data_IF_646653129436
#
_entry.id   IF_646653129436
#
_cell.length_a   1.000
_cell.length_b   1.000
_cell.length_c   1.000
_cell.angle_alpha   90.00
_cell.angle_beta   90.00
_cell.angle_gamma   90.00
#
_symmetry.space_group_name_H-M   'P 1'
#
loop_
_entity.id
_entity.type
_entity.pdbx_description
1 polymer ?
#
# COMPACT_ATOMS: atom_id res chain seq x y z
N UNK A 1 1.23 20.66 1.30
CA UNK A 1 0.78 19.17 2.05
C UNK A 1 -0.07 19.80 3.36
N UNK A 2 -1.12 19.44 3.62
CA UNK A 2 -1.99 19.75 4.47
C UNK A 2 -1.57 19.33 6.14
N UNK A 3 -1.56 20.21 7.21
CA UNK A 3 -1.02 19.99 8.62
C UNK A 3 -1.07 18.04 8.96
N UNK A 4 -2.08 16.71 8.40
CA UNK A 4 -1.85 16.08 8.75
C UNK A 4 -0.54 15.12 7.93
N UNK A 5 -0.84 15.45 6.80
CA UNK A 5 0.43 14.83 5.57
C UNK A 5 1.80 15.34 5.80
N UNK A 6 2.14 16.57 6.60
CA UNK A 6 3.22 17.05 7.37
C UNK A 6 3.62 16.52 8.58
N UNK A 7 3.20 16.15 9.62
CA UNK A 7 2.91 15.48 10.32
C UNK A 7 3.28 13.83 10.23
N UNK A 8 3.40 13.57 9.19
CA UNK A 8 3.30 12.05 8.73
C UNK A 8 4.42 12.10 7.98
N UNK A 9 4.96 12.67 7.46
CA UNK A 9 6.41 13.20 6.79
C UNK A 9 7.23 13.53 8.16
N UNK A 10 7.12 14.30 8.81
CA UNK A 10 8.07 14.47 10.03
C UNK A 10 7.91 13.05 10.76
N UNK A 11 7.21 12.32 10.93
CA UNK A 11 7.34 11.24 11.62
C UNK A 11 8.36 10.29 10.90
N UNK A 12 7.69 9.87 9.35
CA UNK A 12 9.03 9.15 8.63
C UNK A 12 9.93 9.61 8.73
N UNK A 13 10.34 10.87 8.59
CA UNK A 13 11.68 11.52 8.59
C UNK A 13 12.46 11.19 9.75
N UNK A 14 12.13 11.42 11.34
CA UNK A 14 12.51 10.98 12.48
C UNK A 14 12.60 9.46 12.70
N UNK A 15 11.92 8.53 11.55
CA UNK A 15 12.30 7.36 11.88
C UNK A 15 13.82 7.37 11.28
N UNK A 16 13.39 7.73 9.72
CA UNK A 16 14.96 7.69 9.36
C UNK A 16 16.19 8.04 9.48
N UNK A 17 16.11 9.15 10.40
CA UNK A 17 17.07 10.18 10.67
C UNK A 17 17.83 9.18 12.19
N UNK A 18 16.81 8.43 12.52
CA UNK A 18 17.36 7.11 13.57
C UNK A 18 18.14 6.14 13.18
N UNK A 19 18.38 6.15 11.82
CA UNK A 19 19.14 4.96 11.55
C UNK A 19 18.40 3.55 10.44
N UNK A 20 16.72 3.98 10.45
CA UNK A 20 16.05 3.10 10.31
C UNK A 20 15.76 3.28 8.70
N UNK A 21 16.01 2.51 7.58
CA UNK A 21 15.52 2.45 6.29
C UNK A 21 14.85 2.27 5.69
N UNK A 22 13.68 3.23 5.22
CA UNK A 22 12.13 3.48 4.94
C UNK A 22 11.99 3.33 3.60
N UNK A 23 11.08 2.29 3.57
CA UNK A 23 10.32 2.11 2.03
C UNK A 23 9.22 2.15 1.82
N UNK A 24 8.75 3.15 0.89
CA UNK A 24 7.37 3.32 0.47
C UNK A 24 7.11 2.33 -0.87
N UNK A 25 5.66 1.75 -0.65
CA UNK A 25 5.26 1.60 -2.08
C UNK A 25 3.66 2.01 -2.71
N UNK A 26 3.89 2.14 -4.04
CA UNK A 26 2.52 3.10 -3.69
C UNK A 26 1.36 1.89 -3.64
N UNK A 27 0.10 2.35 -3.12
CA UNK A 27 -1.11 1.96 -3.11
C UNK A 27 -1.88 2.04 -4.44
N UNK A 28 -3.13 1.78 -4.94
CA UNK A 28 -4.20 2.09 -5.59
C UNK A 28 -4.33 3.33 -5.28
N UNK A 29 -4.49 3.85 -4.48
CA UNK A 29 -5.22 5.76 -3.59
C UNK A 29 -3.80 6.65 -3.94
N UNK A 30 -2.31 6.32 -3.68
CA UNK A 30 -1.58 7.38 -3.38
C UNK A 30 -0.50 7.55 -4.65
N UNK A 31 -0.84 7.10 -5.85
CA UNK A 31 0.64 6.19 -7.14
C UNK A 31 0.53 7.74 -7.46
N UNK A 32 0.49 9.26 -6.79
CA UNK A 32 0.73 10.44 -6.90
C UNK A 32 1.48 10.87 -6.19
N UNK A 33 2.03 10.32 -5.01
CA UNK A 33 3.35 10.31 -4.44
C UNK A 33 4.42 10.07 -4.97
N UNK A 34 5.51 11.44 -4.98
CA UNK A 34 6.66 11.65 -5.90
C UNK A 34 7.95 11.16 -5.08
N UNK A 35 8.63 12.00 -5.73
CA UNK A 35 10.04 11.91 -5.28
C UNK A 35 10.67 13.03 -4.45
N UNK A 36 9.44 13.91 -4.42
CA UNK A 36 9.67 15.31 -3.52
C UNK A 36 8.90 15.27 -1.73
N UNK A 37 7.84 13.73 -2.09
CA UNK A 37 7.38 13.29 -0.84
C UNK A 37 8.82 12.51 -0.32
N UNK A 38 9.11 11.58 -0.49
CA UNK A 38 10.24 10.52 -0.10
C UNK A 38 11.31 11.06 0.03
N UNK A 39 11.55 12.34 -0.60
CA UNK A 39 13.02 13.33 -0.14
C UNK A 39 12.58 13.77 1.09
N UNK A 40 11.71 14.41 1.44
CA UNK A 40 11.03 15.05 2.49
C UNK A 40 11.08 13.80 3.64
N UNK A 41 9.96 13.02 3.69
CA UNK A 41 10.20 11.97 4.60
C UNK A 41 11.55 10.90 4.96
N UNK A 42 12.27 11.03 3.87
CA UNK A 42 13.97 10.16 4.00
C UNK A 42 13.46 8.71 3.92
N UNK A 43 12.24 8.75 2.85
CA UNK A 43 12.24 7.70 2.21
C UNK A 43 12.44 6.84 0.94
N UNK A 44 12.54 5.56 0.63
CA UNK A 44 12.95 5.24 -0.96
C UNK A 44 11.47 4.65 -1.40
N UNK A 45 11.04 4.96 -2.96
CA UNK A 45 9.89 4.78 -2.82
C UNK A 45 10.71 3.52 -3.65
N UNK A 46 9.75 2.07 -3.75
CA UNK A 46 10.06 1.34 -4.31
C UNK A 46 9.05 1.14 -6.02
N UNK A 47 9.53 0.13 -6.70
CA UNK A 47 8.48 -0.33 -7.99
C UNK A 47 7.77 -1.06 -7.28
N UNK A 48 6.49 -1.34 -8.32
CA UNK A 48 5.46 -2.56 -7.73
C UNK A 48 5.16 -3.44 -8.70
N UNK A 49 5.61 -4.15 -9.23
CA UNK A 49 6.20 -4.98 -7.58
C UNK A 49 7.77 -4.90 -7.78
N UNK A 50 8.65 -5.36 -6.29
CA UNK A 50 9.59 -5.27 -6.09
C UNK A 50 10.17 -6.42 -5.18
N UNK A 51 11.69 -7.02 -5.66
CA UNK A 51 11.79 -8.43 -4.75
C UNK A 51 12.84 -7.66 -3.80
N UNK A 52 13.04 -7.52 -2.63
CA UNK A 52 13.65 -7.48 -1.55
C UNK A 52 14.32 -8.68 -1.26
N UNK A 53 15.22 -8.97 -0.24
CA UNK A 53 16.30 -9.75 0.55
C UNK A 53 15.40 -9.95 2.19
N UNK A 54 14.74 -11.07 2.51
CA UNK A 54 14.43 -11.06 3.64
C UNK A 54 14.45 -12.06 4.34
N UNK A 55 16.03 -12.19 5.89
CA UNK A 55 16.23 -13.60 6.07
C UNK A 55 16.96 -14.20 5.30
N UNK A 56 17.94 -13.63 4.23
CA UNK A 56 18.97 -13.88 2.91
C UNK A 56 17.91 -15.21 1.99
N UNK A 57 16.17 -14.80 1.82
CA UNK A 57 15.65 -15.18 0.96
C UNK A 57 15.03 -14.18 0.29
N UNK A 58 14.84 -14.14 -1.05
CA UNK A 58 14.07 -13.69 -1.96
C UNK A 58 12.45 -13.67 -1.76
N UNK A 59 12.24 -12.32 -1.49
CA UNK A 59 10.73 -11.98 -0.84
C UNK A 59 10.43 -11.33 -2.73
N UNK A 60 8.90 -11.00 -2.87
CA UNK A 60 8.19 -10.53 -3.43
C UNK A 60 7.44 -9.41 -2.89
N UNK A 61 7.60 -8.34 -3.28
CA UNK A 61 6.31 -7.22 -2.53
C UNK A 61 5.66 -6.65 -3.56
N UNK A 62 4.40 -6.82 -3.15
CA UNK A 62 3.12 -6.05 -4.15
C UNK A 62 2.51 -5.31 -3.40
N UNK A 63 1.83 -4.08 -4.00
CA UNK A 63 0.46 -3.63 -3.46
C UNK A 63 -0.54 -4.86 -3.53
N UNK A 64 -0.70 -5.23 -4.50
CA UNK A 64 -1.76 -6.76 -4.49
C UNK A 64 -2.50 -6.11 -5.67
N UNK A 65 -3.01 -5.70 -5.69
CA UNK A 65 -4.29 -5.12 -6.99
C UNK A 65 -3.95 -5.79 -8.69
N UNK A 66 -2.72 -5.42 -8.53
CA UNK A 66 -2.60 -6.01 -10.37
C UNK A 66 -2.98 -7.58 -10.17
N UNK A 67 -2.69 -8.60 -9.29
CA UNK A 67 -3.32 -9.66 -9.14
C UNK A 67 -5.15 -10.04 -9.23
N UNK A 68 -5.59 -8.94 -8.81
CA UNK A 68 -7.14 -8.97 -9.28
C UNK A 68 -7.42 -9.29 -10.36
N UNK A 69 -7.35 -9.96 -11.26
CA UNK A 69 -7.46 -9.73 -12.95
C UNK A 69 -8.92 -9.81 -13.28
N UNK A 70 -9.59 -10.71 -12.47
CA UNK A 70 -10.40 -10.91 -12.72
C UNK A 70 -11.92 -9.41 -12.61
N UNK A 71 -11.61 -8.53 -12.26
CA UNK A 71 -11.72 -7.12 -12.06
C UNK A 71 -11.36 -6.33 -13.30
N UNK A 72 -11.83 -6.89 -14.53
CA UNK A 72 -11.55 -6.46 -16.34
C UNK A 72 -11.56 -4.36 -15.55
N UNK A 73 -12.96 -4.15 -15.05
CA UNK A 73 -12.95 -2.73 -15.41
C UNK A 73 -12.11 -1.81 -14.52
N UNK A 74 -11.55 -2.36 -13.50
CA UNK A 74 -10.70 -2.14 -12.45
C UNK A 74 -9.21 -1.84 -12.96
N UNK A 75 -9.01 -3.51 -14.03
CA UNK A 75 -7.51 -3.45 -14.45
C UNK A 75 -7.23 -2.57 -15.61
N UNK A 76 -8.56 -2.16 -16.45
CA UNK A 76 -8.88 -0.97 -17.80
C UNK A 76 -8.52 0.31 -16.62
N UNK A 77 -9.09 0.65 -15.73
CA UNK A 77 -8.53 1.83 -15.16
C UNK A 77 -7.44 2.16 -15.19
N UNK A 78 -6.88 0.86 -13.63
CA UNK A 78 -5.79 1.01 -13.78
C UNK A 78 -4.64 1.22 -14.47
N UNK A 79 -4.81 0.45 -16.01
CA UNK A 79 -3.74 1.04 -16.94
C UNK A 79 -3.35 2.36 -17.28
N UNK A 80 -4.71 2.76 -17.32
CA UNK A 80 -5.35 4.68 -18.00
C UNK A 80 -4.81 4.96 -16.85
N UNK A 81 -4.66 5.20 -15.25
CA UNK A 81 -4.39 6.08 -14.44
C UNK A 81 -2.78 5.70 -14.17
N UNK A 82 -2.11 4.30 -14.47
CA UNK A 82 -0.93 4.08 -13.97
C UNK A 82 0.06 4.50 -15.67
N UNK A 83 -0.86 5.19 -16.91
CA UNK A 83 0.34 5.22 -17.64
C UNK A 83 1.06 6.89 -17.53
N UNK A 84 2.51 6.64 -17.82
CA UNK A 84 3.35 8.11 -17.67
C UNK A 84 2.65 9.40 -17.84
N UNK A 85 2.27 9.04 -19.16
CA UNK A 85 1.36 10.80 -19.70
C UNK A 85 0.22 11.04 -19.11
N UNK A 86 -0.93 10.05 -18.30
CA UNK A 86 -1.82 10.15 -17.72
C UNK A 86 -1.04 10.93 -15.99
N UNK A 87 0.46 9.95 -15.55
CA UNK A 87 0.51 10.58 -14.58
C UNK A 87 1.33 12.40 -14.72
N UNK A 88 1.41 11.95 -15.71
CA UNK A 88 2.73 13.56 -15.95
C UNK A 88 0.99 14.72 -15.63
N UNK A 89 0.07 14.48 -16.70
CA UNK A 89 -0.49 15.32 -17.14
C UNK A 89 -1.44 15.63 -15.22
N UNK A 90 -2.14 14.63 -14.45
CA UNK A 90 -2.21 14.49 -13.28
C UNK A 90 -1.45 15.20 -12.03
N UNK A 91 0.24 15.14 -12.73
CA UNK A 91 0.76 15.79 -11.11
C UNK A 91 0.72 17.50 -11.98
N UNK A 92 0.72 17.68 -12.65
CA UNK A 92 0.15 19.16 -13.24
C UNK A 92 -0.86 20.03 -12.93
N UNK A 93 -1.88 18.88 -12.84
CA UNK A 93 -3.00 19.87 -12.56
C UNK A 93 -3.18 20.37 -11.09
N UNK A 94 -4.00 21.89 -11.21
CA UNK A 94 -4.15 22.29 -9.91
C UNK A 94 -4.70 21.24 -8.89
N UNK A 95 -3.88 21.75 -7.22
CA UNK A 95 -4.40 20.50 -6.50
C UNK A 95 -5.59 20.13 -5.89
N UNK A 96 -6.61 21.27 -6.02
CA UNK A 96 -8.48 21.68 -6.02
C UNK A 96 -8.52 20.59 -6.54
N UNK A 97 -8.34 20.81 -8.04
CA UNK A 97 -8.75 19.51 -9.26
C UNK A 97 -8.39 17.83 -8.71
N UNK A 98 -7.09 17.99 -8.42
CA UNK A 98 -6.61 16.75 -8.50
C UNK A 98 -7.39 16.04 -7.08
N UNK A 99 -7.81 16.68 -6.04
CA UNK A 99 -8.54 16.61 -4.77
C UNK A 99 -10.26 16.22 -5.29
N UNK A 100 -10.60 17.11 -6.42
CA UNK A 100 -12.03 16.84 -6.45
C UNK A 100 -12.16 15.40 -7.65
N UNK A 101 -11.31 15.30 -8.34
CA UNK A 101 -10.85 14.07 -9.26
C UNK A 101 -10.85 12.60 -8.12
N UNK A 102 -10.17 13.03 -7.56
CA UNK A 102 -9.50 11.49 -6.48
C UNK A 102 -10.86 11.51 -5.59
N UNK A 103 -11.87 12.50 -4.98
CA UNK A 103 -12.93 11.93 -4.35
C UNK A 103 -14.36 11.25 -5.31
N UNK A 104 -14.05 12.22 -6.66
CA UNK A 104 -14.87 11.30 -7.81
C UNK A 104 -14.74 9.91 -7.97
N UNK A 105 -13.53 9.34 -8.29
CA UNK A 105 -12.77 8.35 -8.67
C UNK A 105 -13.05 7.39 -7.03
N UNK A 106 -12.86 8.10 -5.93
CA UNK A 106 -13.18 7.06 -5.01
C UNK A 106 -14.67 6.62 -4.60
N UNK A 107 -15.92 7.75 -4.79
CA UNK A 107 -16.97 7.53 -4.83
C UNK A 107 -17.70 6.36 -5.50
N UNK A 108 -16.92 5.98 -6.85
CA UNK A 108 -17.23 5.16 -8.01
C UNK A 108 -16.93 4.19 -7.83
N UNK A 109 -15.47 3.93 -7.30
CA UNK A 109 -14.81 2.41 -7.12
C UNK A 109 -15.77 1.89 -5.71
N UNK A 110 -16.03 3.14 -4.72
CA UNK A 110 -17.39 1.99 -3.63
C UNK A 110 -17.96 1.63 -3.96
N UNK A 111 -19.07 2.35 -4.97
CA UNK A 111 -20.02 1.77 -5.63
C UNK A 111 -19.76 0.93 -6.15
N UNK A 112 -18.85 0.81 -7.29
CA UNK A 112 -18.49 -0.52 -7.87
C UNK A 112 -18.66 -1.68 -6.83
N UNK A 113 -17.18 -1.69 -5.80
CA UNK A 113 -16.70 -2.44 -4.99
C UNK A 113 -18.10 -3.30 -4.15
N UNK A 114 -19.02 -2.42 -4.07
CA UNK A 114 -19.97 -2.84 -3.31
C UNK A 114 -21.17 -3.50 -4.00
N UNK A 115 -20.76 -4.01 -5.08
CA UNK A 115 -21.96 -4.70 -6.16
C UNK A 115 -21.01 -5.68 -6.85
N UNK A 116 -20.10 -5.73 -6.44
CA UNK A 116 -19.18 -6.74 -7.16
C UNK A 116 -18.88 -8.20 -5.50
N UNK A 117 -19.39 -9.53 -6.78
CA UNK A 117 -18.99 -10.67 -5.67
C UNK A 117 -17.51 -10.55 -5.04
N UNK A 118 -17.65 -11.29 -3.86
CA UNK A 118 -15.95 -11.06 -3.23
C UNK A 118 -15.12 -12.12 -3.39
N UNK A 119 -15.03 -12.97 -5.08
CA UNK A 119 -14.42 -13.70 -6.05
C UNK A 119 -13.74 -12.83 -7.29
N UNK A 120 -14.21 -11.42 -7.23
CA UNK A 120 -14.10 -10.69 -8.00
C UNK A 120 -13.24 -9.35 -7.71
N UNK A 121 -13.67 -9.44 -6.37
CA UNK A 121 -12.21 -7.90 -5.65
C UNK A 121 -11.43 -8.55 -4.85
N UNK A 122 -11.57 -10.41 -5.25
CA UNK A 122 -9.86 -10.68 -4.39
C UNK A 122 -8.76 -11.03 -5.52
N UNK A 123 -8.01 -11.66 -5.27
CA UNK A 123 -6.76 -11.85 -5.91
C UNK A 123 -7.04 -13.16 -7.04
N UNK A 124 -6.76 -13.46 -8.08
CA UNK A 124 -7.34 -14.15 -8.93
C UNK A 124 -5.86 -15.83 -8.37
N UNK A 125 -6.71 -16.42 -8.13
CA UNK A 125 -5.61 -17.79 -7.53
C UNK A 125 -4.72 -18.01 -8.87
N UNK A 126 -5.02 -18.05 -10.06
CA UNK A 126 -3.84 -18.66 -10.91
C UNK A 126 -2.60 -17.38 -10.94
N UNK A 127 -3.22 -16.01 -10.54
CA UNK A 127 -1.98 -14.63 -10.66
C UNK A 127 -0.93 -15.20 -9.92
N UNK A 128 -1.14 -15.71 -8.42
CA UNK A 128 0.01 -15.76 -7.25
C UNK A 128 0.59 -16.83 -7.96
N UNK A 129 0.38 -17.94 -7.78
CA UNK A 129 1.83 -18.61 -8.42
C UNK A 129 2.20 -18.43 -9.80
N UNK A 130 1.90 -17.82 -10.99
CA UNK A 130 2.30 -16.93 -12.10
C UNK A 130 3.04 -16.20 -11.92
N UNK A 131 3.09 -15.42 -11.12
CA UNK A 131 3.98 -14.07 -10.76
C UNK A 131 5.28 -14.73 -10.14
N UNK A 132 5.02 -14.94 -8.54
CA UNK A 132 5.61 -15.98 -7.87
C UNK A 132 6.95 -16.83 -8.58
N UNK A 133 6.47 -17.72 -9.59
CA UNK A 133 7.08 -18.28 -10.63
C UNK A 133 8.34 -17.44 -11.37
N UNK A 134 7.39 -16.11 -12.00
CA UNK A 134 8.03 -15.14 -13.14
C UNK A 134 9.35 -14.38 -12.29
N UNK A 135 8.71 -14.03 -10.65
CA UNK A 135 10.12 -13.66 -10.10
C UNK A 135 10.80 -14.75 -9.24
N UNK A 136 11.12 -16.24 -9.63
CA UNK A 136 11.49 -16.54 -8.90
C UNK A 136 11.72 -16.73 -7.44
N UNK A 137 10.22 -17.01 -6.46
CA UNK A 137 10.35 -16.58 -5.67
C UNK A 137 9.46 -17.53 -4.60
N UNK A 138 9.65 -17.92 -3.11
CA UNK A 138 8.88 -18.73 -2.52
C UNK A 138 8.06 -18.06 -1.55
N UNK A 139 7.86 -16.68 -1.67
CA UNK A 139 7.22 -15.75 -0.81
C UNK A 139 6.83 -14.45 -1.30
N UNK A 140 5.69 -14.77 -1.67
CA UNK A 140 4.70 -13.03 -1.64
C UNK A 140 4.02 -12.57 -0.63
N UNK A 141 4.57 -11.15 -0.49
CA UNK A 141 3.63 -10.48 0.45
C UNK A 141 2.94 -9.06 -0.10
N UNK A 142 1.57 -9.17 -0.03
CA UNK A 142 0.82 -7.90 -0.52
C UNK A 142 -0.38 -7.63 0.44
N UNK A 143 -0.91 -6.09 0.07
CA UNK A 143 -1.83 -5.94 0.68
C UNK A 143 -2.97 -5.76 -0.27
N UNK A 144 -3.89 -4.62 -0.37
CA UNK A 144 -5.20 -4.90 -1.42
C UNK A 144 -6.54 -4.79 -0.89
N UNK A 145 -6.17 -6.73 -1.02
CA UNK A 145 -7.55 -7.39 -0.11
C UNK A 145 -8.31 -7.20 1.24
N UNK A 146 -7.17 -6.48 2.14
CA UNK A 146 -7.70 -6.36 3.30
C UNK A 146 -8.13 -7.66 4.34
N UNK A 147 -7.76 -8.70 3.86
CA UNK A 147 -7.49 -10.05 3.91
C UNK A 147 -6.46 -10.91 4.97
N UNK A 148 -5.99 -10.06 5.74
CA UNK A 148 -4.78 -10.35 6.56
C UNK A 148 -4.90 -12.30 6.73
N UNK A 149 -3.83 -12.80 6.48
CA UNK A 149 -3.87 -14.44 6.15
C UNK A 149 -2.20 -14.83 5.66
N UNK A 150 -1.74 -15.89 6.24
CA UNK A 150 -0.42 -16.86 5.41
C UNK A 150 -0.98 -17.31 4.95
N UNK A 151 -0.89 -18.13 3.94
CA UNK A 151 -1.63 -19.20 2.88
C UNK A 151 -0.21 -19.95 2.38
N UNK A 152 -0.44 -21.07 2.55
CA UNK A 152 0.41 -22.17 2.35
C UNK A 152 0.25 -22.49 0.58
N UNK A 153 0.94 -22.49 -0.46
CA UNK A 153 0.66 -22.81 -1.62
C UNK A 153 1.61 -23.89 -2.32
N UNK A 154 1.40 -24.22 -3.20
CA UNK A 154 2.83 -25.43 -4.11
C UNK A 154 3.46 -24.68 -5.12
N UNK A 155 4.08 -24.46 -6.00
CA UNK A 155 4.41 -24.16 -6.78
C UNK A 155 5.51 -25.33 -7.49
N UNK A 156 4.90 -25.73 -8.67
CA UNK A 156 5.37 -27.35 -8.87
C UNK A 156 5.73 -27.87 -7.57
N UNK A 157 7.17 -28.59 -7.22
CA UNK A 157 7.39 -29.61 -5.97
C UNK A 157 8.09 -28.38 -5.19
N UNK A 158 8.06 -27.07 -5.04
CA UNK A 158 8.48 -26.39 -3.99
C UNK A 158 7.17 -26.02 -3.16
N UNK A 159 7.10 -25.97 -2.05
CA UNK A 159 6.35 -24.69 -0.89
C UNK A 159 6.50 -23.58 -0.65
N UNK A 160 5.59 -22.85 -1.10
CA UNK A 160 5.28 -21.17 -1.24
C UNK A 160 4.48 -20.81 -0.38
N UNK A 161 4.65 -19.36 -0.03
CA UNK A 161 3.84 -18.65 1.30
C UNK A 161 3.81 -17.59 0.55
N UNK A 162 2.19 -17.11 0.31
CA UNK A 162 1.57 -15.71 0.26
C UNK A 162 1.08 -15.42 1.56
N UNK A 163 1.53 -13.80 1.95
CA UNK A 163 1.49 -13.15 3.28
C UNK A 163 0.28 -12.17 2.86
N UNK A 164 -0.60 -12.08 3.03
CA UNK A 164 -1.80 -10.84 2.78
C UNK A 164 -1.88 -10.11 4.17
N UNK A 165 -1.25 -8.76 3.91
CA UNK A 165 -1.71 -7.62 4.93
C UNK A 165 -2.77 -6.84 5.09
N UNK A 166 -3.54 -6.99 6.47
CA UNK A 166 -4.70 -5.93 6.79
C UNK A 166 -4.60 -4.31 6.12
N UNK A 167 -5.89 -4.00 6.71
CA UNK A 167 -5.95 -2.43 6.61
C UNK A 167 -5.30 -2.09 8.13
N UNK A 168 -5.57 -0.27 8.14
CA UNK A 168 -5.28 -0.20 8.85
C UNK A 168 -6.68 1.19 9.39
N UNK A 169 -7.86 -0.07 9.48
CA UNK A 169 -9.47 0.62 9.49
C UNK A 169 -9.68 0.75 10.84
N UNK A 170 -9.65 -1.04 11.53
CA UNK A 170 -10.44 -0.71 13.31
C UNK A 170 -9.04 -0.91 13.72
N UNK A 171 -8.02 -1.62 13.35
CA UNK A 171 -6.78 -2.09 13.98
C UNK A 171 -5.51 -1.81 13.44
N UNK A 172 -4.55 -1.82 13.68
CA UNK A 172 -3.09 -1.96 12.44
C UNK A 172 -3.05 -3.41 12.58
N UNK A 173 -2.27 -3.84 11.33
CA UNK A 173 -1.77 -4.60 10.74
C UNK A 173 -0.51 -4.69 10.76
N UNK A 174 0.61 -5.83 11.12
CA UNK A 174 2.07 -5.34 10.77
C UNK A 174 3.09 -6.95 10.50
N UNK A 175 3.58 -6.87 9.81
CA UNK A 175 4.21 -8.28 9.02
C UNK A 175 5.68 -8.04 10.07
N UNK A 176 6.06 -8.96 10.95
CA UNK A 176 7.00 -8.80 11.57
C UNK A 176 8.16 -9.64 11.04
N UNK A 177 9.48 -9.20 10.27
CA UNK A 177 10.52 -10.43 9.77
C UNK A 177 11.29 -10.78 10.55
N UNK A 178 12.00 -11.62 11.64
CA UNK A 178 12.97 -11.72 12.23
C UNK A 178 13.67 -13.32 11.81
N UNK A 179 14.73 -13.96 12.61
CA UNK A 179 15.13 -14.86 12.63
C UNK A 179 14.43 -16.06 12.99
N UNK A 180 13.39 -15.87 13.52
CA UNK A 180 12.37 -16.98 13.90
C UNK A 180 10.94 -16.65 12.25
N UNK A 181 11.20 -16.23 11.00
CA UNK A 181 10.46 -15.92 10.19
C UNK A 181 9.36 -15.05 10.26
N UNK A 182 8.42 -15.25 9.79
CA UNK A 182 7.44 -14.26 9.15
C UNK A 182 6.02 -14.08 10.50
N UNK A 183 6.27 -13.28 10.69
CA UNK A 183 4.67 -13.14 12.27
C UNK A 183 3.80 -12.26 11.30
N UNK A 184 2.73 -11.92 11.45
CA UNK A 184 1.69 -11.39 10.81
C UNK A 184 0.91 -11.09 12.17
N UNK A 185 0.58 -9.44 12.66
CA UNK A 185 0.09 -9.34 14.33
C UNK A 185 -0.36 -8.07 13.75
N UNK A 186 -2.03 -8.44 14.35
CA UNK A 186 -2.61 -7.06 14.65
C UNK A 186 -2.46 -6.34 16.00
N UNK A 187 -2.75 -5.12 15.81
CA UNK A 187 -2.39 -4.33 17.31
C UNK A 187 -3.53 -3.38 17.33
N UNK A 188 -4.03 -3.14 18.46
CA UNK A 188 -5.38 -1.87 18.68
C UNK A 188 -4.55 -0.17 18.41
N UNK A 189 -5.17 0.58 17.61
CA UNK A 189 -4.52 2.18 18.16
C UNK A 189 -4.56 2.56 19.25
N UNK A 190 -3.73 2.83 19.86
CA UNK A 190 -3.93 3.67 21.08
C UNK A 190 -4.50 4.81 21.07
N UNK A 191 -5.67 5.69 21.49
CA UNK A 191 -6.50 6.36 21.33
C UNK A 191 -5.34 7.94 21.75
N UNK A 192 -4.89 8.42 20.80
CA UNK A 192 -4.12 9.98 21.58
C UNK A 192 -5.01 10.74 21.64
N UNK A 193 -4.60 11.28 23.10
CA UNK A 193 -5.54 12.30 23.60
C UNK A 193 -5.91 13.22 22.18
N UNK A 194 -7.12 13.90 22.40
CA UNK A 194 -7.23 15.31 21.55
C UNK A 194 -6.30 16.13 21.92
N UNK A 195 -5.47 16.77 20.49
CA UNK A 195 -4.68 17.90 20.97
C UNK A 195 -5.33 18.75 21.59
N UNK A 196 -4.73 19.36 22.34
CA UNK A 196 -5.45 20.41 22.97
C UNK A 196 -5.13 21.67 22.21
N UNK A 197 -6.50 22.48 21.46
CA UNK A 197 -6.43 23.28 20.45
C UNK A 197 -6.64 24.64 21.28
N UNK A 198 -5.28 25.38 21.47
CA UNK A 198 -4.95 26.40 22.47
C UNK A 198 -5.53 27.62 21.87
N UNK A 199 -6.95 27.45 22.39
CA UNK A 199 -7.33 28.73 22.31
C UNK A 199 -6.52 29.90 23.11
N UNK A 200 -5.62 30.91 21.90
CA UNK A 200 -4.92 31.88 22.37
C UNK A 200 -6.07 33.00 22.56
N UNK A 201 -6.63 32.84 23.89
CA UNK A 201 -7.57 34.62 24.06
C UNK A 201 -6.64 35.70 24.26
N UNK A 202 -6.56 36.27 23.35
CA UNK A 202 -6.49 37.58 23.21
C UNK A 202 -7.43 38.45 24.03
N UNK A 203 -6.63 38.50 25.10
CA UNK A 203 -7.22 40.08 25.94
C UNK A 203 -6.53 40.83 25.27
N UNK A 204 -7.18 41.75 24.88
CA UNK A 204 -6.55 43.58 25.19
C UNK A 204 -6.26 44.38 23.73
#
# INVERSE_FOLDING_TARGET
MSPFQRSICEALRALSDSGTQVFLMHGNRDFLIGKAFCKAAGCTLLSDPSVVELNGEPVLLMHGDSLCTRDEAYMRMRRYLRNPLTLWVLRHLPLSTRHRLARKLRSESRAQTRMKANDIVDVTPEEVPRIMTEFGVKTLIHGHTHRPALHKLQIGDQTAQRIVLGDWDREGWALQVDEQGFQLTSFGFVPQAPLAIGHSQNQD
#
